data_IF_749987274888
#
_entry.id   IF_749987274888
#
_cell.length_a   1.000
_cell.length_b   1.000
_cell.length_c   1.000
_cell.angle_alpha   90.00
_cell.angle_beta   90.00
_cell.angle_gamma   90.00
#
_symmetry.space_group_name_H-M   'P 1'
#
loop_
_entity.id
_entity.type
_entity.pdbx_description
1 polymer ?
#
# COMPACT_ATOMS: atom_id res chain seq x y z
N UNK A 1 -4.22 -1.17 -26.23
CA UNK A 1 -4.14 -0.55 -24.73
C UNK A 1 -2.39 -0.23 -24.96
N UNK A 2 -2.25 0.61 -24.42
CA UNK A 2 -0.56 1.24 -24.32
C UNK A 2 0.10 0.26 -22.85
N UNK A 3 1.20 -0.46 -23.34
CA UNK A 3 1.88 -0.95 -22.28
C UNK A 3 3.17 -0.22 -21.63
N UNK A 4 3.18 0.11 -20.64
CA UNK A 4 4.42 1.12 -19.95
C UNK A 4 5.49 0.11 -18.97
N UNK A 5 6.64 0.28 -18.92
CA UNK A 5 7.18 -0.75 -18.38
C UNK A 5 8.68 -0.03 -18.46
N UNK A 6 9.21 -0.49 -16.73
CA UNK A 6 10.62 0.20 -16.41
C UNK A 6 11.09 -0.29 -15.01
N UNK A 7 12.04 -0.01 -14.92
CA UNK A 7 12.53 -0.24 -13.39
C UNK A 7 11.94 0.65 -12.58
N UNK A 8 11.51 1.64 -12.65
CA UNK A 8 11.76 3.00 -11.79
C UNK A 8 9.39 3.39 -12.14
N UNK A 9 8.90 2.82 -10.77
CA UNK A 9 7.59 3.29 -11.00
C UNK A 9 7.28 4.54 -11.13
N UNK A 10 7.68 5.36 -10.28
CA UNK A 10 7.88 6.73 -10.53
C UNK A 10 7.08 7.23 -12.14
N UNK A 11 8.75 6.83 -12.34
CA UNK A 11 8.56 7.46 -13.80
C UNK A 11 7.79 6.43 -14.85
N UNK A 12 7.23 5.22 -14.49
CA UNK A 12 6.16 4.68 -15.14
C UNK A 12 4.69 5.78 -14.89
N UNK A 13 4.64 5.64 -13.56
CA UNK A 13 3.43 6.55 -13.69
C UNK A 13 3.67 7.96 -14.44
N UNK A 14 4.36 8.70 -14.28
CA UNK A 14 4.78 10.08 -15.01
C UNK A 14 4.27 9.56 -16.24
N UNK A 15 4.89 8.88 -17.14
CA UNK A 15 4.67 8.11 -18.71
C UNK A 15 3.49 8.03 -19.05
N UNK A 16 2.84 7.15 -18.32
CA UNK A 16 1.30 6.86 -18.48
C UNK A 16 0.13 7.67 -18.06
N UNK A 17 0.60 8.98 -17.30
CA UNK A 17 -0.13 10.08 -17.02
C UNK A 17 -0.17 10.82 -18.26
N UNK A 18 0.75 11.27 -19.05
CA UNK A 18 1.47 11.47 -20.04
C UNK A 18 0.85 11.44 -21.31
N UNK A 19 0.35 9.80 -21.49
CA UNK A 19 0.30 9.24 -22.62
C UNK A 19 -1.54 9.30 -22.71
N UNK A 20 -1.85 9.07 -21.42
CA UNK A 20 -3.11 9.44 -21.25
C UNK A 20 -4.00 10.72 -21.77
N UNK A 21 -2.92 11.98 -21.45
CA UNK A 21 -3.70 13.26 -22.10
C UNK A 21 -3.59 13.46 -23.24
N UNK A 22 -2.76 12.43 -23.85
CA UNK A 22 -2.03 12.53 -25.40
C UNK A 22 -3.33 12.51 -26.00
N UNK A 23 -3.66 10.78 -25.27
CA UNK A 23 -4.53 9.78 -26.05
C UNK A 23 -6.10 10.48 -25.89
N UNK A 24 -6.28 11.05 -24.87
CA UNK A 24 -7.61 11.72 -24.93
C UNK A 24 -7.76 13.07 -25.90
N UNK A 25 -6.78 13.47 -26.65
CA UNK A 25 -7.05 14.54 -27.97
C UNK A 25 -7.40 13.48 -28.90
N UNK A 26 -6.66 12.59 -28.90
CA UNK A 26 -7.12 11.64 -30.57
C UNK A 26 -8.60 11.13 -30.91
N UNK A 27 -9.24 11.83 -31.86
CA UNK A 27 -10.41 11.62 -32.43
C UNK A 27 -10.94 10.03 -32.82
N UNK A 28 -11.93 10.04 -31.99
CA UNK A 28 -12.64 8.41 -31.92
C UNK A 28 -11.72 7.73 -30.63
N UNK A 29 -11.17 8.41 -29.60
CA UNK A 29 -10.78 7.84 -28.71
C UNK A 29 -12.15 7.84 -27.39
N UNK A 30 -12.93 7.22 -26.79
CA UNK A 30 -13.96 7.14 -26.20
C UNK A 30 -13.82 7.32 -24.58
N UNK A 31 -12.56 6.72 -24.64
CA UNK A 31 -11.84 6.84 -22.83
C UNK A 31 -10.15 6.33 -22.77
N UNK A 32 -9.49 7.12 -21.89
CA UNK A 32 -8.39 6.17 -21.65
C UNK A 32 -7.91 6.80 -20.58
N UNK A 33 -7.16 5.72 -19.90
CA UNK A 33 -7.50 5.75 -18.29
C UNK A 33 -5.86 5.11 -18.13
N UNK A 34 -4.89 5.55 -17.25
CA UNK A 34 -3.65 5.17 -16.92
C UNK A 34 -3.72 4.49 -15.57
N UNK A 35 -3.71 3.54 -15.27
CA UNK A 35 -3.94 3.12 -14.06
C UNK A 35 -2.58 2.74 -12.96
N UNK A 36 -3.11 3.58 -11.82
CA UNK A 36 -2.09 3.83 -10.99
C UNK A 36 -1.33 2.71 -10.10
N UNK A 37 -0.07 2.51 -10.06
CA UNK A 37 0.90 1.28 -9.75
C UNK A 37 0.75 1.81 -8.22
N UNK A 38 0.61 3.38 -7.63
CA UNK A 38 1.47 3.32 -6.39
C UNK A 38 -0.16 4.18 -5.59
N UNK A 39 -1.59 3.26 -6.01
CA UNK A 39 -2.45 3.60 -4.86
C UNK A 39 -2.67 3.32 -3.48
N UNK A 40 -1.53 2.35 -3.18
CA UNK A 40 -2.32 2.21 -1.96
C UNK A 40 -2.10 3.46 -0.71
N UNK A 41 -2.75 3.49 0.06
CA UNK A 41 -2.22 4.61 1.54
C UNK A 41 -1.71 3.36 2.68
N UNK A 42 -0.85 4.14 2.80
CA UNK A 42 -0.03 3.48 3.97
C UNK A 42 0.23 4.05 5.48
N UNK A 43 0.45 3.42 6.34
CA UNK A 43 0.69 4.59 7.92
C UNK A 43 1.97 3.96 7.77
N UNK A 44 3.01 4.37 7.32
CA UNK A 44 4.42 4.52 8.33
C UNK A 44 4.41 4.70 10.12
N UNK A 45 4.98 3.97 10.40
CA UNK A 45 5.09 3.75 12.10
C UNK A 45 6.44 3.84 12.60
N UNK A 46 7.09 4.68 12.56
CA UNK A 46 8.37 4.87 13.17
C UNK A 46 8.63 4.94 14.56
N UNK A 47 9.05 4.05 15.02
CA UNK A 47 9.42 3.26 15.97
C UNK A 47 10.69 4.10 17.28
N UNK A 48 11.10 4.60 18.13
CA UNK A 48 12.04 4.77 18.37
C UNK A 48 12.93 4.39 19.91
N UNK A 49 13.60 2.75 19.42
CA UNK A 49 14.04 1.97 20.06
C UNK A 49 14.25 2.36 21.53
N UNK A 50 15.16 3.37 21.82
CA UNK A 50 15.90 3.86 23.12
C UNK A 50 14.75 4.62 23.90
N UNK A 51 13.87 4.89 23.41
CA UNK A 51 12.24 5.30 24.08
C UNK A 51 11.28 4.39 24.43
N UNK A 52 11.40 3.32 23.53
CA UNK A 52 10.53 2.11 23.77
C UNK A 52 10.84 1.66 25.06
N UNK A 53 12.49 1.18 25.20
CA UNK A 53 13.13 0.61 26.08
C UNK A 53 13.04 0.99 27.71
N UNK A 54 12.62 2.34 27.33
CA UNK A 54 12.47 2.81 29.01
C UNK A 54 11.27 2.89 29.85
N UNK A 55 10.07 2.38 28.49
CA UNK A 55 9.09 1.85 28.98
C UNK A 55 9.33 0.03 28.94
N UNK A 56 10.13 -0.72 29.41
CA UNK A 56 10.13 -2.07 29.17
C UNK A 56 9.69 -2.78 27.85
N UNK A 57 9.53 -2.01 26.39
CA UNK A 57 9.04 -2.43 25.58
C UNK A 57 10.40 -3.07 24.55
N UNK A 58 10.14 -4.40 23.87
CA UNK A 58 11.27 -4.66 22.94
C UNK A 58 10.39 -4.38 21.50
N UNK A 59 11.62 -3.94 20.22
CA UNK A 59 10.72 -3.73 19.17
C UNK A 59 10.04 -4.52 18.95
N UNK A 60 10.32 -6.09 18.77
CA UNK A 60 9.60 -6.88 18.37
C UNK A 60 8.00 -7.02 19.45
N UNK A 61 7.99 -6.81 20.51
CA UNK A 61 6.66 -6.35 21.33
C UNK A 61 6.05 -5.21 20.95
N UNK A 62 6.22 -4.32 20.25
CA UNK A 62 6.30 -3.02 19.60
C UNK A 62 5.12 -3.16 18.42
N UNK A 63 6.15 -4.14 17.82
CA UNK A 63 5.07 -4.81 16.15
C UNK A 63 4.29 -5.36 16.46
N UNK A 64 4.34 -6.39 17.36
CA UNK A 64 3.51 -7.44 17.19
C UNK A 64 2.20 -6.78 17.78
N UNK A 65 2.24 -5.44 19.20
CA UNK A 65 0.76 -4.87 19.57
C UNK A 65 0.81 -4.25 18.32
N UNK A 66 1.23 -3.07 17.16
CA UNK A 66 0.49 -2.30 16.61
C UNK A 66 0.18 -3.68 15.65
N UNK A 67 0.74 -4.78 15.08
CA UNK A 67 -0.19 -5.90 13.85
C UNK A 67 -1.17 -5.98 14.96
N UNK A 68 -1.61 -6.43 15.94
CA UNK A 68 -2.82 -6.90 16.20
C UNK A 68 -3.76 -5.45 16.78
N UNK A 69 -3.11 -4.57 17.55
CA UNK A 69 -4.11 -3.51 18.05
C UNK A 69 -4.83 -2.66 16.33
N UNK A 70 -3.62 -2.44 15.48
CA UNK A 70 -3.72 -2.00 14.13
C UNK A 70 -4.26 -2.50 13.19
N UNK A 71 -3.97 -3.82 12.65
CA UNK A 71 -3.53 -4.67 11.41
C UNK A 71 -4.87 -5.54 11.71
N UNK A 72 -5.29 -5.70 13.15
CA UNK A 72 -6.28 -7.07 13.53
C UNK A 72 -6.16 -8.25 13.12
N UNK A 73 -4.56 -8.31 13.48
CA UNK A 73 -4.11 -10.21 13.05
C UNK A 73 -4.73 -10.98 14.28
N UNK A 74 -5.11 -12.28 13.92
CA UNK A 74 -6.35 -13.25 14.58
C UNK A 74 -5.21 -13.37 15.34
N UNK A 75 -5.81 -13.12 17.03
CA UNK A 75 -5.55 -14.02 18.51
C UNK A 75 -5.37 -14.71 18.16
N UNK A 76 -6.71 -16.01 17.55
CA UNK A 76 -6.60 -17.37 17.63
C UNK A 76 -8.00 -17.84 16.93
N UNK A 77 -8.51 -19.10 16.65
CA UNK A 77 -9.82 -19.24 16.33
C UNK A 77 -10.02 -20.13 17.25
N UNK A 78 -12.05 -20.20 17.35
CA UNK A 78 -12.62 -20.81 18.01
C UNK A 78 -13.75 -22.01 17.43
N UNK A 79 -13.44 -22.89 17.44
CA UNK A 79 -14.43 -23.90 16.52
C UNK A 79 -15.28 -24.13 17.51
N UNK A 80 -16.73 -23.18 16.69
CA UNK A 80 -17.80 -23.07 17.30
C UNK A 80 -18.79 -24.43 16.10
N UNK A 81 -19.01 -25.40 16.81
CA UNK A 81 -19.75 -26.49 16.45
C UNK A 81 -21.42 -26.40 16.50
N UNK A 82 -22.22 -26.91 15.42
CA UNK A 82 -23.54 -26.86 14.94
C UNK A 82 -24.23 -27.06 16.08
N UNK A 83 -24.74 -26.71 17.22
CA UNK A 83 -25.97 -27.38 17.64
C UNK A 83 -27.29 -27.61 16.82
#
# INVERSE_FOLDING_TARGET
>A
GIKVSGPDVEQIERLSQQIEQVAKTVPGVSSALAERVTGGRYVDVQVRPEIAARYGFTQGQLQQLIATVVGGDPIGETIEGRE
#
